data_IF_745772687693
#
_entry.id   IF_745772687693
#
_cell.length_a   1.000
_cell.length_b   1.000
_cell.length_c   1.000
_cell.angle_alpha   90.00
_cell.angle_beta   90.00
_cell.angle_gamma   90.00
#
_symmetry.space_group_name_H-M   'P 1'
#
loop_
_entity.id
_entity.type
_entity.pdbx_description
1 polymer ?
#
# COMPACT_ATOMS: atom_id res chain seq x y z
N UNK A 1 -19.04 24.34 -15.98
CA UNK A 1 -20.25 25.24 -17.26
C UNK A 1 -19.82 24.06 -18.71
N UNK A 2 -19.52 23.54 -19.31
CA UNK A 2 -19.36 22.47 -20.22
C UNK A 2 -20.36 21.93 -20.63
N UNK A 3 -21.11 20.85 -20.04
CA UNK A 3 -22.17 19.63 -19.75
C UNK A 3 -23.72 20.63 -19.75
N UNK A 4 -24.18 21.21 -18.65
CA UNK A 4 -24.95 21.62 -18.51
C UNK A 4 -25.90 21.97 -19.45
N UNK A 5 -25.57 22.84 -20.88
CA UNK A 5 -26.41 23.46 -21.72
C UNK A 5 -25.69 23.06 -23.34
N UNK A 6 -25.02 22.17 -23.12
CA UNK A 6 -24.60 21.95 -24.98
C UNK A 6 -24.90 21.52 -26.10
N UNK A 7 -26.22 20.57 -25.53
CA UNK A 7 -26.80 20.06 -26.75
C UNK A 7 -26.15 18.86 -27.16
N UNK A 8 -25.29 18.38 -26.96
CA UNK A 8 -24.92 16.82 -27.53
C UNK A 8 -25.24 15.92 -27.08
N UNK A 9 -25.50 14.61 -27.31
CA UNK A 9 -26.02 13.68 -27.45
C UNK A 9 -25.53 12.87 -26.12
N UNK A 10 -26.26 11.91 -25.26
CA UNK A 10 -25.99 11.70 -24.24
C UNK A 10 -24.82 10.47 -24.27
N UNK A 11 -24.42 10.35 -25.55
CA UNK A 11 -23.65 8.66 -25.46
C UNK A 11 -22.26 9.72 -25.62
N UNK A 12 -22.20 10.85 -26.61
CA UNK A 12 -20.99 11.67 -26.48
C UNK A 12 -20.62 12.11 -25.44
N UNK A 13 -21.48 12.51 -24.66
CA UNK A 13 -21.10 13.11 -22.81
C UNK A 13 -21.07 11.88 -22.51
N UNK A 14 -21.36 10.63 -22.03
CA UNK A 14 -20.79 9.48 -21.51
C UNK A 14 -19.35 9.11 -21.82
N UNK A 15 -19.05 9.02 -23.12
CA UNK A 15 -17.96 8.86 -24.07
C UNK A 15 -16.77 9.87 -23.51
N UNK A 16 -16.83 11.36 -23.66
CA UNK A 16 -15.81 12.37 -22.80
C UNK A 16 -15.59 11.78 -21.50
N UNK A 17 -16.92 11.51 -20.90
CA UNK A 17 -16.94 11.34 -19.46
C UNK A 17 -15.57 10.36 -18.99
N UNK A 18 -15.55 9.52 -19.83
CA UNK A 18 -15.42 8.29 -19.81
C UNK A 18 -13.59 8.36 -19.83
N UNK A 19 -13.50 9.56 -20.49
CA UNK A 19 -11.83 9.75 -20.73
C UNK A 19 -11.49 11.05 -19.78
N UNK A 20 -12.29 11.47 -18.98
CA UNK A 20 -12.11 13.03 -17.61
C UNK A 20 -11.61 11.64 -16.81
N UNK A 21 -10.87 12.58 -15.71
CA UNK A 21 -10.38 12.14 -14.43
C UNK A 21 -11.34 11.58 -13.72
N UNK A 22 -11.53 10.36 -12.76
CA UNK A 22 -12.71 10.37 -12.05
C UNK A 22 -13.23 10.99 -10.91
N UNK A 23 -12.07 12.02 -10.43
CA UNK A 23 -12.38 12.84 -9.63
C UNK A 23 -13.09 13.73 -10.32
N UNK A 24 -12.59 14.44 -11.38
CA UNK A 24 -13.32 15.49 -12.32
C UNK A 24 -14.78 14.92 -12.95
N UNK A 25 -14.77 13.47 -13.24
CA UNK A 25 -16.08 12.97 -13.24
C UNK A 25 -17.04 12.94 -12.01
N UNK A 26 -16.58 12.71 -10.95
CA UNK A 26 -17.46 13.01 -9.47
C UNK A 26 -18.02 14.75 -9.40
N UNK A 27 -16.69 15.55 -9.96
CA UNK A 27 -17.41 17.24 -9.89
C UNK A 27 -18.24 17.33 -10.84
N UNK A 28 -17.92 16.88 -11.81
CA UNK A 28 -19.07 17.23 -12.87
C UNK A 28 -20.16 17.13 -13.06
N UNK A 29 -20.67 15.83 -12.45
CA UNK A 29 -21.50 15.26 -11.72
C UNK A 29 -22.62 15.80 -10.73
N UNK A 30 -21.64 16.39 -9.71
CA UNK A 30 -21.99 17.36 -8.33
C UNK A 30 -22.40 18.60 -9.04
N UNK A 31 -21.85 18.98 -9.83
CA UNK A 31 -22.24 20.76 -10.71
C UNK A 31 -23.28 20.33 -12.00
N UNK A 32 -23.72 19.64 -12.40
CA UNK A 32 -24.37 19.35 -13.43
C UNK A 32 -25.64 18.38 -13.17
N UNK A 33 -26.92 18.55 -13.30
CA UNK A 33 -27.60 17.83 -13.20
C UNK A 33 -27.91 16.54 -14.04
N UNK A 34 -27.54 17.55 -15.16
CA UNK A 34 -27.60 16.22 -16.42
C UNK A 34 -26.93 15.32 -16.80
N UNK A 35 -25.49 15.44 -16.36
CA UNK A 35 -24.10 15.16 -16.24
C UNK A 35 -24.46 13.70 -15.40
N UNK A 36 -25.34 14.10 -13.89
CA UNK A 36 -26.04 13.31 -12.60
C UNK A 36 -26.67 12.52 -13.84
N UNK A 37 -27.67 12.31 -14.18
CA UNK A 37 -28.94 11.80 -14.36
C UNK A 37 -28.09 10.64 -15.53
N UNK A 38 -27.28 11.32 -16.56
CA UNK A 38 -26.95 10.64 -17.25
C UNK A 38 -25.66 9.13 -16.88
N UNK A 39 -25.04 9.86 -16.16
CA UNK A 39 -23.90 9.09 -15.15
C UNK A 39 -25.01 7.84 -14.11
N UNK A 40 -25.89 8.26 -13.96
CA UNK A 40 -26.64 7.21 -12.57
C UNK A 40 -28.05 6.37 -13.34
N UNK A 41 -27.82 6.75 -14.68
CA UNK A 41 -29.30 5.95 -15.40
C UNK A 41 -28.71 4.47 -15.63
N UNK A 42 -29.67 3.66 -15.65
CA UNK A 42 -29.46 2.23 -15.72
C UNK A 42 -28.63 1.92 -16.61
N UNK A 43 -28.60 2.30 -18.01
CA UNK A 43 -27.83 2.18 -19.19
C UNK A 43 -26.60 2.74 -19.27
N UNK A 44 -26.47 3.64 -18.29
CA UNK A 44 -24.59 3.97 -18.46
C UNK A 44 -23.96 3.23 -17.78
N UNK A 45 -22.55 3.27 -18.71
CA UNK A 45 -21.46 2.58 -18.42
C UNK A 45 -20.73 3.28 -17.07
N UNK A 46 -21.09 4.71 -16.89
CA UNK A 46 -20.67 5.25 -15.86
C UNK A 46 -21.03 5.13 -14.33
N UNK A 47 -22.32 4.38 -14.47
CA UNK A 47 -22.97 4.35 -13.40
C UNK A 47 -22.18 3.60 -12.22
N UNK A 48 -21.95 2.20 -12.89
CA UNK A 48 -20.64 1.60 -11.52
C UNK A 48 -19.68 2.46 -10.91
N UNK A 49 -19.47 3.39 -11.50
CA UNK A 49 -18.51 4.31 -10.63
C UNK A 49 -19.44 5.48 -10.12
N UNK A 50 -20.03 5.94 -10.75
CA UNK A 50 -20.96 7.21 -9.98
C UNK A 50 -21.64 6.43 -9.48
N UNK A 51 -22.46 5.73 -8.96
CA UNK A 51 -23.66 5.29 -8.08
C UNK A 51 -23.04 4.14 -6.90
N UNK A 52 -21.66 4.60 -7.02
CA UNK A 52 -21.00 3.62 -5.43
C UNK A 52 -20.94 2.29 -5.16
N UNK A 53 -20.80 1.20 -6.50
CA UNK A 53 -20.41 0.26 -6.68
C UNK A 53 -18.97 0.29 -6.02
N UNK A 54 -18.47 0.28 -5.10
CA UNK A 54 -16.50 0.30 -5.06
C UNK A 54 -16.33 -0.84 -5.21
N UNK A 55 -14.96 -0.92 -5.81
CA UNK A 55 -14.11 -2.55 -5.74
C UNK A 55 -13.15 -2.24 -4.82
N UNK A 56 -12.34 -2.77 -4.77
CA UNK A 56 -10.75 -2.96 -4.00
C UNK A 56 -10.00 -3.87 -4.97
N UNK A 57 -9.33 -3.06 -5.14
CA UNK A 57 -8.00 -3.55 -6.31
C UNK A 57 -6.54 -3.80 -5.68
N UNK A 58 -6.37 -5.19 -5.54
CA UNK A 58 -5.19 -5.32 -4.88
C UNK A 58 -4.21 -5.64 -6.11
N UNK A 59 -2.88 -5.21 -6.26
CA UNK A 59 -1.66 -5.33 -7.19
C UNK A 59 -0.81 -6.06 -6.48
N UNK A 60 -0.10 -7.25 -6.69
CA UNK A 60 0.82 -7.85 -6.61
C UNK A 60 2.08 -7.62 -7.43
N UNK A 61 3.52 -7.32 -7.20
CA UNK A 61 4.59 -7.34 -8.20
C UNK A 61 5.63 -8.22 -7.40
N UNK A 62 5.62 -8.97 -7.85
CA UNK A 62 6.52 -9.96 -7.50
C UNK A 62 8.06 -10.78 -8.46
N UNK A 63 9.03 -10.48 -8.03
CA UNK A 63 10.19 -11.33 -9.04
C UNK A 63 10.65 -12.68 -8.58
N UNK A 64 11.15 -13.51 -9.06
CA UNK A 64 12.09 -14.39 -8.24
C UNK A 64 13.50 -14.55 -8.20
N UNK A 65 14.26 -13.89 -7.18
CA UNK A 65 15.13 -13.47 -6.92
C UNK A 65 16.04 -15.04 -6.91
N UNK A 66 16.65 -15.11 -8.03
CA UNK A 66 17.61 -16.12 -9.07
C UNK A 66 18.36 -16.43 -7.63
N UNK A 67 18.99 -16.21 -6.69
CA UNK A 67 19.92 -16.03 -5.60
C UNK A 67 20.54 -17.17 -5.03
N UNK A 68 19.25 -18.28 -4.99
CA UNK A 68 19.41 -19.56 -4.14
C UNK A 68 19.65 -20.67 -5.17
N UNK A 69 19.93 -20.30 -6.55
CA UNK A 69 20.34 -21.64 -7.43
C UNK A 69 21.01 -21.72 -8.74
N UNK A 70 22.05 -20.61 -8.78
CA UNK A 70 23.05 -20.12 -9.64
C UNK A 70 24.65 -20.52 -9.86
N UNK A 71 25.30 -21.66 -8.72
CA UNK A 71 26.10 -22.33 -9.70
C UNK A 71 26.15 -23.19 -9.25
N UNK A 72 26.02 -23.64 -10.85
CA UNK A 72 26.34 -25.53 -11.04
C UNK A 72 24.74 -26.48 -11.40
N UNK A 73 24.27 -25.93 -12.06
CA UNK A 73 23.21 -26.88 -12.97
C UNK A 73 23.25 -26.68 -14.34
N UNK A 74 24.53 -27.43 -14.94
CA UNK A 74 24.35 -27.74 -16.38
C UNK A 74 22.96 -28.58 -16.25
N UNK A 75 21.96 -27.93 -17.32
CA UNK A 75 20.72 -28.92 -17.85
C UNK A 75 19.26 -28.59 -17.97
N UNK A 76 19.07 -27.90 -18.74
CA UNK A 76 17.53 -27.71 -19.27
C UNK A 76 15.96 -27.35 -18.17
N UNK A 77 16.44 -26.12 -18.48
CA UNK A 77 15.74 -25.00 -18.26
C UNK A 77 13.97 -25.52 -17.62
N UNK A 78 13.99 -25.62 -16.42
CA UNK A 78 12.90 -25.96 -15.37
C UNK A 78 12.01 -24.60 -15.43
N UNK A 79 10.61 -24.30 -15.59
CA UNK A 79 10.24 -23.49 -15.46
C UNK A 79 10.14 -22.16 -14.77
N UNK A 80 10.82 -21.41 -14.62
CA UNK A 80 10.85 -20.64 -14.22
C UNK A 80 10.24 -19.53 -14.56
N UNK A 81 8.93 -18.95 -13.81
CA UNK A 81 8.53 -17.48 -13.71
C UNK A 81 9.46 -16.34 -13.74
N UNK A 82 10.31 -15.95 -14.36
CA UNK A 82 10.95 -14.24 -14.04
C UNK A 82 10.22 -13.30 -12.97
N UNK A 83 8.86 -12.86 -13.16
CA UNK A 83 8.25 -11.60 -12.46
C UNK A 83 6.67 -12.22 -12.84
N UNK A 84 5.89 -12.00 -11.96
CA UNK A 84 4.67 -12.07 -12.20
C UNK A 84 4.18 -10.68 -11.02
N UNK A 85 2.94 -10.62 -12.29
CA UNK A 85 2.57 -9.21 -11.72
C UNK A 85 0.91 -9.60 -11.14
N UNK A 86 0.16 -9.65 -10.33
CA UNK A 86 -1.14 -9.81 -10.19
C UNK A 86 -2.22 -9.26 -9.76
N UNK A 87 -2.89 -8.83 -10.89
CA UNK A 87 -4.32 -7.81 -10.16
C UNK A 87 -5.62 -8.54 -9.51
N UNK A 88 -5.92 -8.20 -8.70
CA UNK A 88 -7.09 -8.90 -7.99
C UNK A 88 -8.34 -7.87 -8.12
N UNK A 89 -9.48 -7.79 -8.74
CA UNK A 89 -10.53 -6.78 -8.82
C UNK A 89 -11.74 -7.38 -7.82
N UNK A 90 -12.07 -6.96 -6.40
CA UNK A 90 -13.30 -7.44 -5.92
C UNK A 90 -14.24 -6.04 -5.52
N UNK A 91 -15.86 -6.78 -6.23
CA UNK A 91 -16.70 -5.89 -6.35
C UNK A 91 -17.70 -6.58 -5.37
N UNK A 92 -18.72 -6.05 -4.96
CA UNK A 92 -19.73 -6.15 -4.34
C UNK A 92 -20.62 -6.74 -5.45
N UNK A 93 -21.08 -7.62 -6.02
CA UNK A 93 -22.53 -7.51 -6.30
C UNK A 93 -23.35 -8.07 -6.30
N UNK A 94 -25.14 -7.63 -6.77
CA UNK A 94 -26.44 -7.89 -6.04
C UNK A 94 -26.51 -9.17 -7.16
N UNK A 95 -27.43 -10.40 -6.25
CA UNK A 95 -27.72 -11.06 -7.07
C UNK A 95 -28.82 -11.47 -6.28
N UNK A 96 -30.43 -11.38 -6.73
CA UNK A 96 -31.60 -12.05 -6.19
C UNK A 96 -31.43 -11.25 -4.76
N UNK A 97 -31.49 -9.54 -4.69
CA UNK A 97 -30.90 -8.96 -3.49
C UNK A 97 -30.47 -9.15 -2.71
N UNK A 98 -29.30 -10.15 -2.78
CA UNK A 98 -28.24 -10.66 -2.08
C UNK A 98 -27.05 -10.01 -2.20
N UNK A 99 -25.94 -9.36 -1.36
CA UNK A 99 -24.85 -9.03 -1.95
C UNK A 99 -23.82 -10.20 -1.67
N UNK A 100 -23.65 -10.49 -3.09
CA UNK A 100 -22.19 -11.58 -2.60
C UNK A 100 -20.95 -10.81 -3.25
N UNK A 101 -20.07 -10.60 -2.92
CA UNK A 101 -18.91 -10.67 -3.42
C UNK A 101 -18.00 -11.28 -4.70
N UNK A 102 -17.54 -10.50 -5.38
CA UNK A 102 -17.03 -11.10 -7.15
C UNK A 102 -15.68 -10.73 -7.10
N UNK A 103 -14.64 -11.87 -7.62
CA UNK A 103 -13.79 -11.28 -7.75
C UNK A 103 -13.30 -11.52 -9.40
N UNK A 104 -12.24 -10.79 -9.49
CA UNK A 104 -11.86 -11.06 -10.90
C UNK A 104 -10.33 -11.10 -10.60
N UNK A 105 -9.53 -12.40 -10.93
CA UNK A 105 -8.08 -12.34 -10.75
C UNK A 105 -7.04 -12.47 -12.07
N UNK A 106 -5.98 -11.61 -12.29
CA UNK A 106 -5.44 -11.77 -13.48
C UNK A 106 -4.26 -12.02 -13.19
N UNK A 107 -3.19 -12.47 -13.43
CA UNK A 107 -1.82 -13.15 -13.40
C UNK A 107 -1.16 -12.99 -14.67
N UNK A 108 -0.39 -11.64 -14.65
CA UNK A 108 0.59 -11.79 -15.69
C UNK A 108 1.96 -12.00 -15.31
N UNK A 109 2.61 -13.18 -16.01
CA UNK A 109 3.28 -13.88 -16.09
C UNK A 109 4.55 -13.82 -17.19
N UNK A 110 5.66 -13.13 -16.61
CA UNK A 110 7.07 -13.61 -17.93
C UNK A 110 7.25 -14.27 -17.99
N UNK A 111 7.67 -15.47 -19.35
CA UNK A 111 8.24 -16.65 -19.26
C UNK A 111 9.64 -16.59 -19.47
N UNK A 112 10.91 -17.71 -19.44
CA UNK A 112 11.51 -17.35 -19.77
C UNK A 112 12.36 -17.74 -21.47
N UNK A 113 10.90 -18.68 -21.93
CA UNK A 113 10.78 -18.71 -23.41
C UNK A 113 9.40 -19.56 -23.78
N UNK A 114 9.38 -19.32 -25.15
CA UNK A 114 7.89 -19.52 -26.35
C UNK A 114 7.92 -20.76 -25.68
N UNK A 115 8.54 -21.97 -25.67
CA UNK A 115 7.92 -23.17 -25.23
C UNK A 115 7.35 -23.23 -23.72
N UNK A 116 7.65 -22.26 -23.23
CA UNK A 116 6.88 -22.07 -21.67
C UNK A 116 5.60 -21.43 -22.12
N UNK A 117 5.52 -20.52 -22.86
CA UNK A 117 4.43 -20.04 -22.85
C UNK A 117 3.38 -20.99 -23.43
N UNK A 118 3.78 -21.79 -24.11
CA UNK A 118 2.73 -22.89 -24.99
C UNK A 118 2.10 -24.31 -23.86
N UNK A 119 3.45 -24.36 -22.60
CA UNK A 119 2.94 -25.29 -21.71
C UNK A 119 1.63 -24.87 -20.46
N UNK A 120 1.30 -23.73 -20.77
CA UNK A 120 0.62 -23.20 -19.36
C UNK A 120 -0.15 -21.83 -19.65
N UNK A 121 -0.91 -21.29 -19.67
CA UNK A 121 -1.88 -20.44 -19.50
C UNK A 121 -1.87 -19.62 -20.90
N UNK A 122 -2.57 -18.67 -20.97
CA UNK A 122 -2.93 -18.28 -22.38
C UNK A 122 -2.16 -17.02 -22.83
N UNK A 123 -1.77 -16.98 -24.53
CA UNK A 123 -0.73 -15.70 -24.95
C UNK A 123 -1.31 -14.59 -24.67
N UNK A 124 -0.72 -13.90 -23.73
CA UNK A 124 -1.32 -12.44 -23.31
C UNK A 124 -1.20 -11.39 -24.39
N UNK A 125 -0.66 -11.99 -25.55
CA UNK A 125 -0.57 -10.89 -26.42
C UNK A 125 -2.11 -11.01 -26.74
N UNK A 126 -2.96 -11.69 -27.09
CA UNK A 126 -4.14 -11.90 -27.49
C UNK A 126 -4.93 -11.31 -26.78
N UNK A 127 -4.79 -11.05 -25.59
CA UNK A 127 -6.24 -10.58 -24.66
C UNK A 127 -5.00 -9.20 -23.73
N UNK A 128 -5.06 -7.84 -25.12
CA UNK A 128 -4.50 -7.07 -24.77
C UNK A 128 -5.89 -5.78 -24.69
N UNK A 129 -7.01 -6.28 -24.95
CA UNK A 129 -8.34 -5.60 -24.86
C UNK A 129 -9.02 -6.48 -23.76
N UNK A 130 -9.00 -5.53 -21.67
CA UNK A 130 -9.35 -5.63 -20.99
C UNK A 130 -11.06 -5.51 -20.96
N UNK A 131 -11.54 -4.55 -21.84
CA UNK A 131 -13.38 -4.78 -21.69
C UNK A 131 -13.76 -6.00 -22.36
N UNK A 132 -13.04 -6.10 -23.63
CA UNK A 132 -13.65 -7.54 -24.90
C UNK A 132 -13.00 -8.84 -23.79
N UNK A 133 -12.42 -8.57 -23.14
CA UNK A 133 -11.59 -10.12 -22.22
C UNK A 133 -12.49 -10.14 -21.16
N UNK A 134 -13.06 -8.97 -20.41
CA UNK A 134 -13.46 -9.58 -19.23
C UNK A 134 -15.08 -9.52 -19.37
N UNK A 135 -15.48 -8.99 -20.46
CA UNK A 135 -17.21 -8.99 -20.94
C UNK A 135 -17.45 -10.08 -21.35
N UNK A 136 -16.60 -10.90 -22.42
CA UNK A 136 -16.99 -12.18 -23.00
C UNK A 136 -16.46 -13.47 -22.18
N UNK A 137 -15.08 -13.31 -21.31
CA UNK A 137 -14.38 -14.05 -20.31
C UNK A 137 -15.19 -14.57 -19.04
N UNK A 138 -15.03 -13.17 -18.61
CA UNK A 138 -15.47 -13.18 -16.81
C UNK A 138 -16.80 -13.65 -16.44
N UNK A 139 -17.29 -14.62 -16.08
CA UNK A 139 -18.56 -14.61 -15.76
C UNK A 139 -18.96 -14.93 -14.50
N UNK A 140 -18.38 -14.71 -13.25
CA UNK A 140 -18.51 -14.63 -12.12
C UNK A 140 -18.42 -16.64 -12.05
N UNK A 141 -17.77 -16.93 -10.26
CA UNK A 141 -17.05 -16.86 -9.41
C UNK A 141 -15.82 -16.90 -8.96
N UNK A 142 -15.07 -16.39 -8.77
CA UNK A 142 -13.17 -16.36 -8.88
C UNK A 142 -12.37 -17.04 -9.67
N UNK A 143 -12.54 -16.40 -11.05
CA UNK A 143 -11.74 -16.93 -11.68
C UNK A 143 -10.45 -16.66 -11.41
N UNK A 144 -9.06 -17.45 -11.65
CA UNK A 144 -7.97 -16.70 -11.93
C UNK A 144 -7.68 -17.45 -13.57
N UNK A 145 -6.91 -15.63 -13.96
CA UNK A 145 -6.62 -15.96 -15.43
C UNK A 145 -5.05 -16.03 -15.60
N UNK A 146 -4.43 -16.54 -16.13
CA UNK A 146 -2.89 -16.08 -16.30
C UNK A 146 -2.41 -16.08 -18.38
N UNK A 147 -1.79 -14.67 -18.14
CA UNK A 147 -1.78 -14.33 -19.42
C UNK A 147 -0.18 -14.16 -19.30
N UNK A 148 0.61 -15.20 -20.27
CA UNK A 148 2.15 -15.20 -20.99
C UNK A 148 2.34 -14.45 -21.63
N UNK A 149 4.22 -13.95 -21.01
CA UNK A 149 4.77 -12.96 -22.22
C UNK A 149 6.32 -13.54 -21.86
N UNK A 150 6.57 -12.86 -23.10
CA UNK A 150 8.37 -12.94 -23.26
C UNK A 150 8.88 -12.16 -22.44
N UNK A 151 8.23 -10.76 -22.56
CA UNK A 151 9.15 -9.56 -22.40
C UNK A 151 8.62 -8.81 -21.45
N UNK A 152 9.10 -8.08 -20.63
CA UNK A 152 8.65 -7.71 -19.07
C UNK A 152 7.78 -6.47 -19.38
N UNK A 153 7.88 -5.80 -20.71
CA UNK A 153 7.94 -4.76 -20.77
C UNK A 153 6.24 -4.75 -21.60
N UNK A 154 6.22 -5.52 -22.18
CA UNK A 154 4.81 -5.91 -22.75
C UNK A 154 3.79 -6.19 -21.61
N UNK A 155 4.39 -6.88 -20.57
CA UNK A 155 3.59 -8.16 -19.16
C UNK A 155 3.12 -6.44 -18.74
N UNK A 156 4.07 -5.18 -18.15
CA UNK A 156 3.94 -4.91 -17.43
C UNK A 156 2.78 -3.37 -18.35
N UNK A 157 3.20 -3.15 -19.79
CA UNK A 157 1.98 -2.70 -20.83
C UNK A 157 0.70 -3.02 -20.58
N UNK A 158 0.08 -4.59 -20.65
CA UNK A 158 -1.18 -5.22 -20.37
C UNK A 158 -1.53 -5.04 -18.64
N UNK A 159 -0.47 -4.70 -18.19
CA UNK A 159 -0.93 -4.23 -16.78
C UNK A 159 -1.40 -3.24 -15.97
N UNK A 160 -0.95 -2.43 -17.16
CA UNK A 160 -1.17 -1.09 -17.22
C UNK A 160 -2.81 -0.55 -17.61
N UNK A 161 -2.66 -1.45 -18.57
CA UNK A 161 -4.06 -1.20 -19.41
C UNK A 161 -5.19 -1.55 -18.46
N UNK A 162 -4.74 -2.75 -18.26
CA UNK A 162 -6.24 -3.56 -17.04
C UNK A 162 -6.48 -2.96 -15.86
N UNK A 163 -5.22 -2.40 -15.30
CA UNK A 163 -5.80 -1.31 -14.16
C UNK A 163 -6.24 -0.37 -13.95
N UNK A 164 -5.87 0.03 -15.47
CA UNK A 164 -6.46 1.62 -16.15
C UNK A 164 -8.37 0.94 -15.91
N UNK A 165 -8.31 0.22 -16.88
CA UNK A 165 -10.16 -0.49 -16.83
C UNK A 165 -10.53 -0.54 -15.79
N UNK A 166 -10.10 -1.38 -14.80
CA UNK A 166 -10.52 -1.40 -13.45
C UNK A 166 -10.91 -0.32 -12.50
N UNK A 167 -10.21 0.25 -12.20
CA UNK A 167 -10.29 1.81 -11.95
C UNK A 167 -10.79 2.62 -12.26
N UNK A 168 -11.14 2.98 -13.83
CA UNK A 168 -11.73 4.27 -14.59
C UNK A 168 -12.46 3.75 -15.41
N UNK A 169 -12.87 2.24 -15.66
CA UNK A 169 -14.06 1.92 -16.55
C UNK A 169 -15.05 0.84 -15.92
N UNK A 170 -14.16 -0.14 -15.02
CA UNK A 170 -15.21 -1.08 -15.00
C UNK A 170 -15.63 -0.75 -12.94
N UNK A 171 -15.15 0.32 -12.45
CA UNK A 171 -15.66 0.39 -11.12
C UNK A 171 -15.16 1.90 -10.68
N UNK A 172 -15.35 2.13 -9.41
CA UNK A 172 -14.53 3.52 -8.51
C UNK A 172 -14.14 2.31 -7.53
N UNK A 173 -13.00 2.81 -7.46
CA UNK A 173 -11.93 1.77 -6.38
C UNK A 173 -11.90 2.56 -4.99
N UNK A 174 -12.55 1.97 -4.35
CA UNK A 174 -12.86 2.55 -2.39
C UNK A 174 -11.44 2.49 -2.19
N UNK A 175 -10.26 1.03 -2.20
CA UNK A 175 -9.46 0.84 -1.37
C UNK A 175 -8.45 0.02 -2.28
N UNK A 176 -7.02 0.59 -1.99
CA UNK A 176 -6.00 0.07 -3.54
C UNK A 176 -4.92 -0.40 -2.36
N UNK A 177 -4.26 -1.52 -3.23
CA UNK A 177 -3.36 -2.50 -1.85
C UNK A 177 -2.43 -3.09 -3.14
N UNK A 178 -1.38 -2.64 -2.69
CA UNK A 178 0.06 -2.32 -3.27
C UNK A 178 0.82 -3.62 -2.50
N UNK A 179 1.16 -4.12 -3.23
CA UNK A 179 2.23 -5.54 -2.55
C UNK A 179 3.44 -5.37 -3.53
N UNK A 180 4.44 -5.42 -3.21
CA UNK A 180 6.10 -5.48 -3.78
C UNK A 180 6.46 -6.60 -2.93
N UNK A 181 7.42 -7.48 -3.72
CA UNK A 181 8.39 -8.71 -3.57
C UNK A 181 9.01 -8.47 -3.86
N UNK A 182 10.57 -8.72 -3.61
CA UNK A 182 11.82 -8.85 -3.49
C UNK A 182 12.55 -7.40 -4.41
N UNK A 183 11.93 -6.74 -5.56
CA UNK A 183 12.14 -5.91 -6.12
C UNK A 183 11.66 -4.93 -6.66
N UNK A 184 12.03 -3.93 -6.92
CA UNK A 184 11.27 -2.49 -7.37
C UNK A 184 11.35 -2.74 -9.12
N UNK A 185 11.50 -3.31 -9.88
CA UNK A 185 11.86 -3.79 -11.07
C UNK A 185 10.49 -3.04 -11.82
N UNK A 186 9.49 -3.82 -11.26
CA UNK A 186 8.04 -4.16 -12.23
C UNK A 186 7.79 -2.46 -11.60
N UNK A 187 8.03 -1.84 -10.72
CA UNK A 187 7.49 -0.50 -10.25
C UNK A 187 8.17 0.83 -11.13
N UNK A 188 9.40 0.29 -11.41
CA UNK A 188 9.64 1.29 -12.26
C UNK A 188 9.50 1.69 -13.92
N UNK A 189 8.88 0.42 -14.14
CA UNK A 189 7.60 0.42 -15.43
C UNK A 189 6.61 0.81 -15.27
N UNK A 190 5.77 0.63 -13.90
CA UNK A 190 4.57 1.42 -13.50
C UNK A 190 4.17 3.00 -13.23
N UNK A 191 5.63 3.47 -12.78
CA UNK A 191 5.74 4.67 -11.91
C UNK A 191 4.89 5.74 -12.55
N UNK A 192 5.27 5.97 -13.78
CA UNK A 192 4.69 6.83 -15.16
C UNK A 192 3.31 6.66 -15.23
N UNK A 193 2.37 6.02 -14.99
CA UNK A 193 1.29 5.34 -14.62
C UNK A 193 0.20 5.84 -13.58
N UNK A 194 1.25 5.64 -12.23
CA UNK A 194 0.48 6.20 -11.37
C UNK A 194 0.49 7.25 -11.36
N UNK A 195 1.74 8.46 -12.08
CA UNK A 195 1.53 9.72 -12.27
C UNK A 195 0.99 10.20 -12.94
N UNK A 196 0.15 9.50 -13.97
CA UNK A 196 -0.78 10.09 -14.89
C UNK A 196 -2.09 9.84 -14.61
N UNK A 197 -2.78 8.47 -13.91
CA UNK A 197 -3.88 8.20 -13.77
C UNK A 197 -3.78 8.08 -12.25
N UNK A 198 -4.97 8.93 -11.90
CA UNK A 198 -5.86 8.78 -10.09
C UNK A 198 -6.48 7.23 -10.26
N UNK A 199 -6.06 6.38 -9.54
CA UNK A 199 -6.50 4.64 -9.31
C UNK A 199 -7.79 4.81 -8.19
N UNK A 200 -7.54 5.58 -7.13
CA UNK A 200 -8.36 5.92 -6.18
C UNK A 200 -8.17 7.13 -5.60
N UNK A 201 -8.95 7.40 -5.01
CA UNK A 201 -9.37 8.73 -4.08
C UNK A 201 -8.90 8.37 -2.53
N UNK A 202 -8.90 7.61 -2.48
CA UNK A 202 -8.30 6.84 -0.64
C UNK A 202 -7.11 6.42 -0.43
N UNK A 203 -6.78 6.88 0.72
CA UNK A 203 -5.11 6.58 0.86
C UNK A 203 -5.00 5.16 0.81
N UNK A 204 -4.07 4.61 -0.04
CA UNK A 204 -3.67 3.37 -0.64
C UNK A 204 -3.16 2.16 0.81
N UNK A 205 -2.91 1.50 1.12
CA UNK A 205 -2.31 0.47 1.85
C UNK A 205 -1.00 -0.60 0.19
N UNK A 206 0.60 -0.27 1.61
CA UNK A 206 1.34 -0.16 0.61
C UNK A 206 2.01 -1.51 1.98
N UNK A 207 2.27 -2.91 0.75
CA UNK A 207 3.41 -3.99 1.42
C UNK A 207 4.82 -3.92 0.81
N UNK A 208 5.76 -4.19 1.32
CA UNK A 208 6.97 -4.04 0.59
C UNK A 208 7.80 -5.03 1.49
N UNK A 209 7.42 -6.31 0.68
CA UNK A 209 7.96 -8.14 1.41
C UNK A 209 9.46 -8.24 1.03
N UNK A 210 9.91 -8.58 1.67
CA UNK A 210 11.56 -9.10 0.95
C UNK A 210 11.88 -8.28 0.27
N UNK A 211 11.85 -6.69 0.31
CA UNK A 211 12.32 -5.80 -1.20
C UNK A 211 13.86 -5.55 -0.61
N UNK A 212 14.98 -5.60 -1.28
CA UNK A 212 16.38 -5.66 -1.41
C UNK A 212 16.25 -3.94 -1.83
N UNK A 213 17.18 -3.19 -0.90
CA UNK A 213 17.40 -1.46 -0.66
C UNK A 213 16.18 -0.68 -1.57
N UNK A 214 15.74 -0.37 -1.23
CA UNK A 214 15.30 0.65 -1.75
C UNK A 214 15.11 1.64 -2.13
N UNK A 215 16.36 1.81 -2.48
CA UNK A 215 17.11 3.36 -2.91
C UNK A 215 16.31 4.04 -4.09
N UNK A 216 14.33 4.22 -4.08
CA UNK A 216 14.22 4.96 -5.27
C UNK A 216 13.03 6.02 -4.88
N UNK A 217 13.86 7.07 -4.91
CA UNK A 217 13.20 8.52 -4.80
C UNK A 217 11.52 8.85 -5.35
N UNK A 218 11.66 8.02 -6.80
CA UNK A 218 10.51 7.92 -7.82
C UNK A 218 9.57 6.84 -6.88
N UNK A 219 9.65 6.12 -6.79
CA UNK A 219 8.43 4.82 -5.36
C UNK A 219 8.29 6.10 -4.44
N UNK A 220 8.87 6.51 -3.42
CA UNK A 220 8.77 7.84 -2.14
C UNK A 220 8.18 8.89 -2.86
N UNK A 221 8.05 9.44 -3.94
CA UNK A 221 7.67 10.52 -4.63
C UNK A 221 6.28 10.86 -5.42
N UNK A 222 6.20 9.43 -5.57
CA UNK A 222 4.93 8.84 -6.53
C UNK A 222 3.74 9.57 -6.38
N UNK A 223 3.15 10.40 -7.41
CA UNK A 223 1.61 10.77 -6.96
C UNK A 223 0.33 9.79 -6.22
N UNK A 224 0.29 8.53 -6.56
CA UNK A 224 -0.48 7.55 -5.85
C UNK A 224 0.03 8.40 -4.49
N UNK A 225 0.60 8.49 -3.80
CA UNK A 225 0.50 8.59 -1.96
C UNK A 225 0.59 10.35 -2.03
N UNK A 226 0.02 11.31 -2.99
CA UNK A 226 -0.09 12.66 -2.74
C UNK A 226 -1.03 12.91 -2.11
N UNK A 227 -2.06 11.83 -1.91
CA UNK A 227 -3.29 12.08 -0.80
C UNK A 227 -2.80 11.47 0.80
N UNK A 228 -1.53 10.51 0.75
CA UNK A 228 -0.97 9.88 2.02
C UNK A 228 -1.26 8.62 1.80
N UNK A 229 -1.19 8.00 2.75
CA UNK A 229 -0.63 6.30 3.14
C UNK A 229 -1.95 6.11 4.34
N UNK A 230 -2.64 4.78 3.51
CA UNK A 230 -3.33 4.09 4.76
C UNK A 230 -2.86 3.67 5.65
N UNK A 231 -2.07 2.42 5.12
CA UNK A 231 -1.08 1.29 6.09
C UNK A 231 0.33 1.67 4.99
N UNK A 232 0.91 1.03 6.15
CA UNK A 232 2.46 0.59 5.27
C UNK A 232 3.00 -0.73 5.80
N UNK A 233 3.53 -1.28 5.43
CA UNK A 233 4.41 -2.75 5.89
C UNK A 233 5.54 -3.46 5.16
N UNK A 234 6.34 -3.06 6.41
CA UNK A 234 7.78 -3.45 5.62
C UNK A 234 7.91 -5.07 6.22
N UNK A 235 7.98 -6.03 5.49
CA UNK A 235 8.65 -7.01 5.97
C UNK A 235 9.86 -7.36 5.34
N UNK A 236 11.45 -7.62 6.02
CA UNK A 236 12.74 -7.35 5.76
C UNK A 236 13.11 -8.86 6.48
N UNK A 237 13.76 -9.98 5.97
CA UNK A 237 14.68 -10.78 6.58
C UNK A 237 15.97 -10.86 6.08
N UNK A 238 16.64 -9.64 5.38
CA UNK A 238 17.56 -9.45 4.64
C UNK A 238 18.64 -9.02 5.88
N UNK A 239 19.67 -9.83 5.84
CA UNK A 239 20.53 -9.85 6.54
C UNK A 239 22.07 -8.04 6.60
N UNK A 240 23.22 -8.31 7.10
CA UNK A 240 24.15 -7.54 6.96
C UNK A 240 25.04 -8.10 5.53
N UNK A 241 25.62 -7.40 4.96
CA UNK A 241 26.48 -7.97 3.93
C UNK A 241 27.73 -8.59 4.30
N UNK A 242 28.26 -9.55 3.55
CA UNK A 242 29.80 -9.45 3.93
C UNK A 242 30.94 -8.67 4.39
N UNK A 243 30.31 -7.07 4.94
CA UNK A 243 30.89 -6.16 5.29
C UNK A 243 30.35 -5.61 6.74
N UNK A 244 28.99 -6.12 6.99
CA UNK A 244 28.21 -6.21 8.33
C UNK A 244 27.57 -4.96 8.13
N UNK A 245 27.44 -4.49 6.28
CA UNK A 245 26.57 -3.34 6.01
C UNK A 245 25.28 -3.70 6.44
N UNK A 246 23.81 -3.15 6.26
CA UNK A 246 22.72 -3.83 6.36
C UNK A 246 22.60 -3.68 4.65
N UNK A 247 21.55 -4.86 4.47
CA UNK A 247 21.49 -4.71 2.57
C UNK A 247 20.19 -4.31 2.35
N UNK A 248 19.45 -3.19 3.12
CA UNK A 248 18.32 -2.31 3.12
C UNK A 248 18.38 -0.82 3.79
N UNK A 249 18.48 0.40 3.03
CA UNK A 249 18.52 1.40 3.98
C UNK A 249 17.57 2.10 3.13
N UNK A 250 16.28 2.76 3.75
CA UNK A 250 15.58 3.05 3.36
C UNK A 250 14.80 4.16 3.94
N UNK A 251 14.87 4.29 5.03
CA UNK A 251 14.35 5.33 6.17
C UNK A 251 14.95 6.78 5.23
N UNK A 252 16.42 7.74 4.69
CA UNK A 252 16.73 8.17 4.30
C UNK A 252 15.72 9.15 3.32
N UNK A 253 15.05 8.05 2.63
CA UNK A 253 14.47 8.28 1.39
C UNK A 253 13.06 8.09 1.59
N UNK A 254 12.07 8.06 2.93
CA UNK A 254 10.88 8.00 3.02
C UNK A 254 10.80 9.61 3.10
N UNK A 255 9.60 10.13 2.58
CA UNK A 255 9.27 11.24 2.18
C UNK A 255 8.12 11.15 3.20
N UNK A 256 7.37 12.05 3.99
CA UNK A 256 6.33 12.59 5.00
C UNK A 256 4.93 11.59 4.46
N UNK A 257 4.62 11.07 3.65
CA UNK A 257 3.33 10.71 4.03
C UNK A 257 3.49 9.25 4.15
N UNK A 258 4.97 8.51 4.41
CA UNK A 258 5.30 7.48 4.99
C UNK A 258 4.86 7.33 6.57
N UNK A 259 5.71 8.38 7.11
CA UNK A 259 5.96 8.35 8.16
C UNK A 259 3.88 8.53 9.35
N UNK A 260 3.60 9.71 8.36
CA UNK A 260 2.04 10.21 8.61
C UNK A 260 1.16 8.91 8.39
N UNK A 261 1.03 7.44 7.58
CA UNK A 261 0.41 6.53 7.59
C UNK A 261 -0.15 6.30 8.68
N UNK A 262 -1.09 6.03 8.88
CA UNK A 262 -2.24 5.47 9.69
C UNK A 262 -1.47 4.23 10.86
N UNK A 263 -1.47 3.61 9.84
CA UNK A 263 -0.52 1.84 10.26
C UNK A 263 0.26 2.17 9.38
N UNK A 264 1.24 1.67 10.80
CA UNK A 264 2.89 1.60 10.05
C UNK A 264 3.53 0.07 11.35
N UNK A 265 3.87 -0.78 10.12
CA UNK A 265 4.40 -1.85 10.50
C UNK A 265 5.82 -2.34 10.20
N UNK A 266 6.85 -2.19 10.98
CA UNK A 266 8.25 -3.37 10.22
C UNK A 266 8.18 -4.90 11.19
N UNK A 267 8.20 -5.43 10.11
CA UNK A 267 8.24 -6.78 10.73
C UNK A 267 9.62 -7.76 10.13
N UNK A 268 10.87 -7.30 10.58
CA UNK A 268 12.27 -6.90 10.34
C UNK A 268 13.01 -8.18 11.84
N UNK A 269 13.59 -8.74 10.74
CA UNK A 269 14.25 -10.28 11.58
C UNK A 269 15.69 -9.77 12.68
N UNK A 270 16.80 -8.79 12.13
CA UNK A 270 17.99 -8.65 12.48
C UNK A 270 18.53 -6.94 12.19
N UNK A 271 17.77 -6.87 10.73
CA UNK A 271 18.50 -5.57 10.37
C UNK A 271 17.70 -4.19 9.97
N UNK A 272 17.36 -3.15 11.03
CA UNK A 272 16.38 -2.32 10.79
C UNK A 272 17.26 -0.99 11.56
N UNK A 273 17.27 0.37 10.86
CA UNK A 273 17.98 1.22 11.02
C UNK A 273 17.02 2.51 11.41
N UNK A 274 16.35 2.26 12.38
CA UNK A 274 15.28 2.97 13.41
C UNK A 274 15.91 3.41 14.10
N UNK A 275 16.62 4.62 14.00
CA UNK A 275 17.63 5.15 15.12
C UNK A 275 16.57 6.03 15.58
N UNK A 276 17.20 6.84 16.68
CA UNK A 276 16.26 8.11 17.79
C UNK A 276 15.30 9.25 16.29
N UNK A 277 16.72 9.57 15.28
CA UNK A 277 16.35 10.23 14.58
C UNK A 277 15.33 10.09 13.42
N UNK A 278 14.91 8.85 13.17
CA UNK A 278 14.04 8.01 12.42
C UNK A 278 12.62 8.15 13.16
N UNK A 279 12.77 7.54 14.56
CA UNK A 279 11.88 7.52 15.07
C UNK A 279 10.61 8.43 15.61
N UNK A 280 11.57 10.16 15.76
CA UNK A 280 10.64 10.70 16.15
C UNK A 280 9.74 11.68 15.05
N UNK A 281 9.84 11.07 14.09
CA UNK A 281 9.18 11.33 12.51
C UNK A 281 7.73 10.91 12.20
N UNK A 282 7.85 9.32 13.42
CA UNK A 282 6.60 8.52 13.08
C UNK A 282 5.30 9.83 14.08
N UNK A 283 4.38 10.09 13.43
CA UNK A 283 3.45 11.48 14.10
C UNK A 283 2.56 11.00 13.45
N UNK A 284 0.95 10.93 14.91
CA UNK A 284 -0.54 10.76 14.79
C UNK A 284 -0.74 9.25 13.58
N UNK A 285 0.20 8.60 13.86
CA UNK A 285 -0.21 7.02 13.57
C UNK A 285 -0.69 6.21 14.62
N UNK A 286 -1.82 5.74 14.48
CA UNK A 286 -2.85 5.12 14.82
C UNK A 286 -2.12 3.65 15.91
N UNK A 287 -1.24 3.11 14.78
CA UNK A 287 -0.39 2.09 14.88
C UNK A 287 1.06 2.15 14.47
N UNK A 288 1.45 2.58 15.35
CA UNK A 288 2.92 1.75 14.88
C UNK A 288 3.77 0.26 15.57
N UNK A 289 3.98 -0.74 14.59
CA UNK A 289 4.95 -1.71 15.18
C UNK A 289 6.21 -1.51 14.73
N UNK A 290 6.84 -1.54 15.38
CA UNK A 290 8.90 -1.75 15.32
C UNK A 290 9.26 -3.18 15.94
N UNK A 291 8.93 -4.54 15.12
CA UNK A 291 9.29 -5.78 15.50
C UNK A 291 10.94 -6.52 16.49
N UNK A 292 11.85 -4.87 15.86
CA UNK A 292 13.00 -4.92 16.03
C UNK A 292 14.22 -3.76 15.78
N UNK A 293 14.85 -3.10 16.75
CA UNK A 293 15.85 -2.09 16.33
C UNK A 293 16.61 -2.26 17.32
N UNK A 294 17.68 -1.72 16.71
CA UNK A 294 19.27 -2.18 17.48
C UNK A 294 19.70 -0.35 18.18
N UNK A 295 19.08 0.55 17.33
CA UNK A 295 19.78 1.84 17.64
C UNK A 295 18.97 3.14 18.28
N UNK A 296 17.54 2.10 18.76
CA UNK A 296 16.62 2.83 19.60
C UNK A 296 17.30 3.67 21.16
N UNK A 297 17.47 4.45 21.24
CA UNK A 297 17.94 4.54 22.72
C UNK A 297 16.81 5.39 23.40
N UNK A 298 17.08 5.08 25.16
CA UNK A 298 15.62 5.40 26.06
C UNK A 298 15.75 7.10 25.73
N UNK A 299 16.68 7.49 25.16
CA UNK A 299 16.78 9.23 24.63
C UNK A 299 16.13 9.31 23.28
N UNK A 300 15.53 8.39 22.58
CA UNK A 300 15.02 8.53 21.18
C UNK A 300 13.80 8.53 21.57
N UNK A 301 13.65 7.30 22.68
CA UNK A 301 12.07 6.87 23.12
C UNK A 301 11.60 8.34 23.72
N UNK A 302 12.19 8.51 24.83
CA UNK A 302 11.63 9.94 25.73
C UNK A 302 11.56 11.54 24.39
N UNK A 303 12.72 11.38 23.61
CA UNK A 303 12.02 12.60 22.22
C UNK A 303 11.10 11.84 21.98
N UNK A 304 10.50 10.71 21.09
CA UNK A 304 9.40 10.07 21.03
C UNK A 304 8.29 10.82 21.81
N UNK A 305 7.98 10.45 23.17
CA UNK A 305 6.99 10.63 23.85
C UNK A 305 7.03 12.31 24.04
N UNK A 306 8.02 12.63 24.17
CA UNK A 306 8.20 14.56 24.20
C UNK A 306 7.32 14.94 22.64
N UNK A 307 7.29 13.94 21.68
CA UNK A 307 6.58 14.42 19.86
C UNK A 307 5.15 13.95 20.71
N UNK A 308 4.93 13.12 21.20
CA UNK A 308 3.35 13.10 21.58
C UNK A 308 2.75 13.69 22.18
N UNK A 309 3.23 14.15 23.30
CA UNK A 309 3.03 15.16 24.64
C UNK A 309 2.57 16.48 23.41
N UNK A 310 3.32 16.89 22.69
CA UNK A 310 3.04 18.73 21.94
C UNK A 310 2.06 18.04 20.86
N UNK A 311 1.92 16.45 20.71
CA UNK A 311 0.52 16.54 19.11
C UNK A 311 -0.44 15.91 19.90
N UNK A 312 -1.95 16.95 18.68
CA UNK A 312 -3.02 16.27 19.53
C UNK A 312 -3.45 14.84 18.24
N UNK A 313 -3.36 13.67 19.74
CA UNK A 313 -3.71 12.60 18.88
C UNK A 313 -5.02 12.15 17.86
N UNK A 314 -5.00 12.25 16.98
CA UNK A 314 -6.46 12.05 15.55
C UNK A 314 -7.40 10.81 16.35
N UNK A 315 -6.43 9.70 16.61
CA UNK A 315 -6.54 7.86 16.66
C UNK A 315 -5.89 7.79 17.92
N UNK A 316 -7.00 6.71 18.73
CA UNK A 316 -6.41 5.99 19.83
C UNK A 316 -4.77 5.71 19.28
N UNK A 317 -4.34 6.22 19.87
CA UNK A 317 -2.35 5.47 19.90
C UNK A 317 -2.29 4.08 20.20
N UNK A 318 -1.84 3.31 19.40
CA UNK A 318 -1.04 1.88 19.95
C UNK A 318 0.49 1.62 18.99
N UNK A 319 1.03 1.51 20.07
CA UNK A 319 2.44 1.91 19.74
C UNK A 319 2.79 0.28 20.24
N UNK A 320 3.73 -0.57 19.38
CA UNK A 320 5.10 -1.29 20.17
C UNK A 320 6.29 -1.32 19.42
N UNK A 321 7.11 -1.45 19.85
CA UNK A 321 8.94 -1.01 20.18
C UNK A 321 9.79 -2.07 19.98
N UNK A 322 9.93 -2.88 19.72
CA UNK A 322 11.07 -3.50 20.50
C UNK A 322 12.31 -3.62 19.98
N UNK A 323 13.66 -2.92 21.33
CA UNK A 323 14.91 -3.18 20.95
C UNK A 323 15.65 -3.70 21.14
N UNK A 324 16.99 -4.12 20.63
CA UNK A 324 18.16 -5.03 21.77
C UNK A 324 18.32 -4.26 23.13
N UNK A 325 18.21 -3.02 23.22
CA UNK A 325 18.78 -2.29 24.05
C UNK A 325 18.46 -2.90 25.26
N UNK A 326 18.35 -2.52 26.29
CA UNK A 326 17.54 -2.72 27.68
C UNK A 326 18.05 -1.67 28.53
N UNK A 327 17.05 -1.20 28.72
CA UNK A 327 16.84 0.58 29.64
C UNK A 327 16.04 0.42 30.51
N UNK A 328 15.59 0.52 31.45
CA UNK A 328 14.22 1.21 32.20
C UNK A 328 13.40 2.07 31.78
N UNK A 329 12.24 1.92 32.17
CA UNK A 329 11.28 3.49 32.22
C UNK A 329 11.84 4.59 33.08
N UNK A 330 12.83 4.16 34.15
CA UNK A 330 13.69 5.19 34.89
C UNK A 330 14.46 5.73 33.76
N UNK A 331 15.11 5.20 32.95
CA UNK A 331 16.33 5.99 32.37
C UNK A 331 15.37 6.30 31.16
N UNK A 332 14.30 6.26 30.68
CA UNK A 332 12.99 7.35 30.19
C UNK A 332 12.99 8.46 30.61
N UNK A 333 12.46 8.42 31.78
CA UNK A 333 11.71 9.14 32.45
C UNK A 333 12.93 10.66 32.67
N UNK A 334 14.26 10.15 32.91
CA UNK A 334 15.56 11.13 33.13
C UNK A 334 15.57 11.53 32.30
N UNK A 335 15.25 11.38 30.78
CA UNK A 335 15.27 12.32 29.77
C UNK A 335 14.41 12.98 29.58
N UNK A 336 13.23 12.92 30.22
CA UNK A 336 12.30 14.03 29.72
C UNK A 336 12.40 15.21 30.46
N UNK A 337 12.28 16.24 29.76
CA UNK A 337 11.89 17.94 30.57
C UNK A 337 10.64 17.48 31.85
N UNK A 338 11.46 18.21 33.04
CA UNK A 338 10.39 18.31 34.31
C UNK A 338 9.06 18.71 34.33
N UNK A 339 9.02 19.28 32.73
CA UNK A 339 7.95 19.51 32.18
C UNK A 339 6.22 18.67 32.03
N UNK A 340 6.58 17.31 31.93
CA UNK A 340 6.49 16.05 31.73
C UNK A 340 6.14 15.56 33.04
N UNK A 341 4.69 15.27 33.63
CA UNK A 341 4.07 14.98 34.49
C UNK A 341 4.27 13.42 34.35
N UNK A 342 5.16 12.59 34.48
CA UNK A 342 4.72 10.95 34.82
C UNK A 342 4.33 10.70 35.92
N UNK A 343 3.37 10.15 35.97
CA UNK A 343 2.91 9.00 37.20
C UNK A 343 2.68 7.55 37.25
N UNK A 344 4.24 7.43 38.16
CA UNK A 344 4.60 6.07 38.33
C UNK A 344 3.62 4.95 38.90
N UNK A 345 3.41 3.83 38.10
CA UNK A 345 2.49 2.46 39.10
C UNK A 345 3.61 2.58 40.40
N UNK A 346 3.04 2.38 41.53
CA UNK A 346 3.79 2.53 42.57
C UNK A 346 3.54 0.48 43.19
N UNK A 347 2.44 -0.36 42.19
CA UNK A 347 2.79 -1.85 42.40
C UNK A 347 3.91 -2.22 41.28
N UNK A 348 4.12 -1.11 40.02
CA UNK A 348 5.20 -2.30 38.35
C UNK A 348 5.27 -0.59 38.16
N UNK A 349 6.99 -0.63 38.47
CA UNK A 349 7.97 0.46 38.24
C UNK A 349 8.32 0.05 36.57
N UNK A 350 7.61 -0.90 35.85
CA UNK A 350 7.89 -1.00 34.42
C UNK A 350 6.49 -0.01 33.64
N UNK A 351 5.63 0.48 34.23
CA UNK A 351 4.45 1.19 34.37
C UNK A 351 4.45 2.40 34.83
N UNK A 352 3.88 3.45 33.49
CA UNK A 352 3.74 4.38 34.12
C UNK A 352 2.32 5.48 33.50
N UNK A 353 1.82 6.86 33.72
CA UNK A 353 0.87 7.10 32.91
C UNK A 353 1.59 8.28 32.89
N UNK A 354 0.47 9.35 31.70
CA UNK A 354 0.96 10.61 31.67
C UNK A 354 -0.13 11.40 30.21
N UNK A 355 -0.45 12.80 30.60
CA UNK A 355 -1.31 13.09 29.85
C UNK A 355 -0.57 14.15 29.27
N UNK A 356 -1.03 14.26 27.97
CA UNK A 356 -0.27 15.12 26.92
C UNK A 356 -0.93 17.13 27.25
N UNK A 357 -0.27 17.78 25.95
CA UNK A 357 -0.97 18.90 26.38
C UNK A 357 -2.22 19.23 25.53
N UNK A 358 -3.14 18.55 25.08
CA UNK A 358 -4.78 18.45 24.85
C UNK A 358 -5.31 17.04 25.65
N UNK A 359 -5.24 17.35 26.85
CA UNK A 359 -5.46 16.28 27.58
C UNK A 359 -6.16 14.49 27.53
N UNK A 360 -5.18 14.50 26.51
CA UNK A 360 -5.32 12.92 26.22
C UNK A 360 -4.41 12.16 26.97
N UNK A 361 -5.03 11.30 28.06
CA UNK A 361 -4.21 9.96 28.86
C UNK A 361 -3.04 8.86 27.42
N UNK A 362 -2.38 8.55 28.41
CA UNK A 362 -1.55 7.70 27.90
C UNK A 362 -1.05 6.78 28.79
N UNK A 363 -0.65 5.44 28.47
CA UNK A 363 -0.20 4.42 29.44
C UNK A 363 1.13 4.05 28.90
N UNK A 364 2.65 4.21 29.21
CA UNK A 364 3.47 3.46 28.98
C UNK A 364 3.79 2.35 29.48
N UNK A 365 4.30 0.84 28.74
CA UNK A 365 4.57 0.02 29.55
C UNK A 365 6.22 -0.46 29.03
N UNK A 366 7.15 -0.85 29.67
CA UNK A 366 8.75 -0.73 29.20
C UNK A 366 9.17 -2.30 30.37
N UNK A 367 9.44 -3.35 29.23
CA UNK A 367 9.68 -4.49 29.37
C UNK A 367 10.44 -5.32 28.82
N UNK A 368 11.96 -5.84 29.32
CA UNK A 368 13.28 -6.23 28.53
C UNK A 368 13.26 -6.07 27.36
N UNK A 369 13.41 -4.70 27.08
CA UNK A 369 13.47 -4.14 25.45
C UNK A 369 12.56 -4.28 24.71
N UNK A 370 11.21 -4.43 25.04
CA UNK A 370 9.94 -3.94 24.92
C UNK A 370 9.26 -2.83 25.36
N UNK A 371 8.71 -1.93 24.32
CA UNK A 371 8.18 -0.59 24.98
C UNK A 371 6.77 -0.77 24.01
N UNK A 372 5.49 -1.02 25.57
CA UNK A 372 4.35 -0.49 24.79
C UNK A 372 3.58 1.18 25.08
N UNK A 373 2.78 1.50 24.00
CA UNK A 373 2.15 2.72 24.42
C UNK A 373 1.12 2.65 23.63
N UNK A 374 0.08 3.21 24.64
CA UNK A 374 -1.39 3.23 24.33
C UNK A 374 -2.42 4.11 24.91
N UNK A 375 -3.29 4.86 24.30
CA UNK A 375 -3.89 5.37 24.80
C UNK A 375 -5.13 4.82 25.87
N UNK A 376 -4.86 5.27 27.16
CA UNK A 376 -5.43 5.38 28.19
C UNK A 376 -7.19 5.32 28.06
N UNK A 377 -7.82 4.19 27.97
CA UNK A 377 -9.30 4.50 28.17
C UNK A 377 -10.10 3.28 27.03
N UNK A 378 -9.26 2.41 26.79
CA UNK A 378 -9.89 1.46 25.45
C UNK A 378 -9.53 -0.09 25.95
#
# INVERSE_FOLDING_TARGET
>A
MLFSDSGLPTEIVEEVLQYCALRDRINMARASRRVYDIGHSQRSSLRFQLNGTTSSIRLELSSEDMRDGIINRPEKCTTHNLYTANIQCYRRVFIDAVSHMDVIMISFVVKCCQRHIDLDGLDGRLFKNPNQFVKYNCKSNSECYQFNFLSLEDAMNSVQRYLFYFSNVHSAVKSFHLFIYNTLTMWHLLADFFDQVEITLNKPTINLNLCYIIENSRFYNSRLFANGIKQIKYVSNLGEDEHGNLLSRYDELMTEPFYKARFVEFMVNASYDITDDVLVRFEGNERLRINYTRFVTAKGIARYLQKIFTTQQKYPLDVKINTNAYFSLKDIVEEISEEFKFEMDEENERTAKFTNKFEQTFKIDVNHGEIILKSNGE
#
